data_IF_425862590538
#
_entry.id   IF_425862590538
#
_cell.length_a   1.000
_cell.length_b   1.000
_cell.length_c   1.000
_cell.angle_alpha   90.00
_cell.angle_beta   90.00
_cell.angle_gamma   90.00
#
_symmetry.space_group_name_H-M   'P 1'
#
loop_
_entity.id
_entity.type
_entity.pdbx_description
1 polymer ?
#
# COMPACT_ATOMS: atom_id res chain seq x y z
N UNK A 1 9.11 9.72 -17.28
CA UNK A 1 9.27 9.02 -16.41
C UNK A 1 10.79 8.39 -16.48
N UNK A 2 11.48 7.94 -15.25
CA UNK A 2 12.93 7.75 -15.51
C UNK A 2 12.56 6.64 -14.95
N UNK A 3 12.93 5.52 -15.96
CA UNK A 3 13.08 4.01 -16.04
C UNK A 3 14.27 3.61 -15.09
N UNK A 4 14.14 2.62 -14.46
CA UNK A 4 15.62 1.89 -14.11
C UNK A 4 16.32 0.84 -14.93
N UNK A 5 17.29 1.09 -15.12
CA UNK A 5 18.22 0.42 -16.28
C UNK A 5 19.10 -0.59 -15.35
N UNK A 6 18.07 -1.19 -13.68
CA UNK A 6 18.61 -2.60 -13.26
C UNK A 6 18.31 -3.76 -13.95
N UNK A 7 18.90 -4.76 -13.88
CA UNK A 7 18.44 -6.20 -14.45
C UNK A 7 17.71 -6.03 -13.41
N UNK A 8 16.69 -6.85 -13.97
CA UNK A 8 15.83 -8.14 -12.96
C UNK A 8 15.55 -9.70 -13.17
N UNK A 9 16.08 -9.95 -14.25
CA UNK A 9 16.31 -11.31 -14.05
C UNK A 9 16.75 -12.07 -13.31
N UNK A 10 18.21 -11.73 -12.98
CA UNK A 10 18.75 -12.45 -11.83
C UNK A 10 18.29 -12.45 -10.53
N UNK A 11 17.32 -10.93 -10.29
CA UNK A 11 16.86 -11.21 -9.03
C UNK A 11 15.86 -12.36 -8.96
N UNK A 12 14.87 -12.24 -9.77
CA UNK A 12 14.03 -12.72 -10.24
C UNK A 12 14.30 -14.79 -10.30
N UNK A 13 15.58 -14.56 -11.10
CA UNK A 13 15.67 -16.08 -10.77
C UNK A 13 15.93 -16.95 -9.02
N UNK A 14 16.65 -15.77 -8.38
CA UNK A 14 16.46 -16.12 -7.04
C UNK A 14 15.40 -16.32 -6.19
N UNK A 15 14.14 -15.23 -6.80
CA UNK A 15 12.65 -14.92 -5.97
C UNK A 15 11.85 -16.66 -6.17
N UNK A 16 12.27 -16.86 -7.61
CA UNK A 16 11.52 -18.87 -8.06
C UNK A 16 11.52 -19.72 -7.10
N UNK A 17 12.83 -19.62 -5.73
CA UNK A 17 12.45 -20.69 -4.39
C UNK A 17 11.85 -20.45 -3.62
N UNK A 18 11.26 -18.88 -3.47
CA UNK A 18 10.27 -18.37 -2.54
C UNK A 18 9.05 -18.77 -2.83
N UNK A 19 8.66 -19.35 -4.36
CA UNK A 19 7.38 -19.43 -5.45
C UNK A 19 6.69 -20.88 -4.67
N UNK A 20 5.53 -21.35 -4.24
CA UNK A 20 5.26 -22.29 -4.24
C UNK A 20 5.21 -22.89 -5.88
N UNK A 21 5.31 -23.72 -5.94
CA UNK A 21 4.66 -24.69 -6.75
C UNK A 21 3.82 -26.00 -6.55
N UNK A 22 2.52 -25.51 -6.92
CA UNK A 22 1.90 -26.33 -6.54
C UNK A 22 1.87 -27.67 -7.67
N UNK A 23 1.74 -28.96 -7.93
CA UNK A 23 1.55 -29.88 -8.42
C UNK A 23 1.12 -30.31 -9.44
N UNK A 24 0.47 -29.34 -10.20
CA UNK A 24 -0.25 -28.74 -11.45
C UNK A 24 -0.70 -28.16 -12.28
N UNK A 25 -0.23 -26.99 -11.92
CA UNK A 25 0.24 -25.63 -12.85
C UNK A 25 0.69 -24.49 -11.70
N UNK A 26 1.99 -24.40 -12.34
CA UNK A 26 2.31 -23.01 -10.66
C UNK A 26 1.81 -21.66 -11.61
N UNK A 27 1.24 -21.19 -10.98
CA UNK A 27 0.36 -19.95 -11.11
C UNK A 27 0.98 -18.63 -10.63
N UNK A 28 1.62 -17.92 -11.02
CA UNK A 28 1.71 -16.38 -10.25
C UNK A 28 1.60 -14.76 -10.93
N UNK A 29 1.09 -14.20 -10.12
CA UNK A 29 0.21 -12.66 -10.85
C UNK A 29 1.58 -12.13 -11.22
N UNK A 30 1.95 -11.47 -11.53
CA UNK A 30 3.19 -10.30 -11.85
C UNK A 30 2.99 -9.16 -11.86
N UNK A 31 4.04 -8.07 -10.74
CA UNK A 31 3.34 -6.94 -10.82
C UNK A 31 4.78 -5.81 -10.36
N UNK A 32 4.87 -4.73 -10.74
CA UNK A 32 5.63 -4.08 -10.70
C UNK A 32 5.48 -2.10 -10.46
N UNK A 33 6.44 -1.51 -10.50
CA UNK A 33 6.03 -0.06 -10.30
C UNK A 33 6.60 0.49 -11.60
N UNK A 34 6.41 1.54 -11.41
CA UNK A 34 6.80 2.55 -13.25
C UNK A 34 8.00 2.24 -13.37
N UNK A 35 8.73 2.37 -12.56
CA UNK A 35 10.48 2.82 -12.36
C UNK A 35 11.26 1.35 -13.23
N UNK A 36 10.26 -0.07 -13.20
CA UNK A 36 10.76 -0.89 -13.94
C UNK A 36 9.76 -1.48 -14.96
N UNK A 37 8.36 -0.47 -15.84
CA UNK A 37 7.95 -0.91 -16.34
C UNK A 37 7.84 -0.94 -17.77
N UNK A 38 9.46 -0.53 -18.24
CA UNK A 38 9.85 -0.88 -19.37
C UNK A 38 10.50 -2.01 -19.39
N UNK A 39 10.65 -3.00 -18.63
CA UNK A 39 10.89 -4.35 -18.27
C UNK A 39 9.98 -5.64 -18.08
N UNK A 40 8.65 -5.14 -18.30
CA UNK A 40 7.27 -5.96 -17.27
C UNK A 40 7.50 -6.94 -18.60
N UNK A 41 7.75 -6.56 -19.69
CA UNK A 41 7.64 -8.09 -20.86
C UNK A 41 8.63 -8.92 -20.86
N UNK A 42 9.90 -8.69 -20.35
CA UNK A 42 10.67 -9.26 -20.29
C UNK A 42 11.09 -10.41 -18.85
N UNK A 43 10.08 -9.51 -17.75
CA UNK A 43 10.07 -10.11 -16.52
C UNK A 43 8.44 -11.52 -16.79
N UNK A 44 7.46 -11.18 -17.56
CA UNK A 44 6.73 -12.19 -17.82
C UNK A 44 7.12 -12.92 -18.81
N UNK A 45 8.06 -13.25 -19.84
CA UNK A 45 8.90 -14.05 -20.74
C UNK A 45 9.25 -15.03 -19.66
N UNK A 46 9.96 -14.23 -18.75
CA UNK A 46 11.26 -15.39 -17.80
C UNK A 46 10.46 -16.32 -17.47
N UNK A 47 9.12 -15.81 -16.90
CA UNK A 47 8.35 -16.66 -16.05
C UNK A 47 7.42 -17.77 -16.52
N UNK A 48 7.13 -17.07 -17.92
CA UNK A 48 6.65 -18.64 -18.63
C UNK A 48 7.62 -19.50 -19.25
N UNK A 49 8.68 -18.61 -19.81
CA UNK A 49 10.31 -19.47 -20.08
C UNK A 49 10.23 -20.72 -18.81
N UNK A 50 10.39 -20.48 -17.34
CA UNK A 50 10.13 -20.77 -16.21
C UNK A 50 9.41 -22.18 -15.99
N UNK A 51 8.30 -22.06 -16.99
CA UNK A 51 7.10 -22.99 -16.96
C UNK A 51 5.96 -22.43 -16.01
N UNK A 52 5.98 -20.48 -15.63
CA UNK A 52 4.37 -20.49 -15.18
C UNK A 52 3.67 -19.87 -15.97
N UNK A 53 2.35 -20.33 -15.55
CA UNK A 53 1.13 -19.30 -16.09
C UNK A 53 1.00 -17.89 -15.34
N UNK A 54 1.63 -17.05 -16.07
CA UNK A 54 1.65 -15.35 -15.28
C UNK A 54 0.59 -14.52 -15.39
N UNK A 55 -0.32 -14.68 -15.31
CA UNK A 55 -1.32 -13.63 -14.90
C UNK A 55 -1.40 -12.16 -14.28
N UNK A 56 -1.59 -11.36 -15.36
CA UNK A 56 -1.38 -9.66 -15.21
C UNK A 56 -2.41 -9.45 -15.84
N UNK A 57 -2.48 -7.86 -15.32
CA UNK A 57 -3.94 -6.98 -15.53
C UNK A 57 -3.36 -5.63 -15.38
N UNK A 58 -4.22 -4.84 -16.00
CA UNK A 58 -4.41 -3.25 -16.01
C UNK A 58 -5.12 -3.27 -14.69
N UNK A 59 -5.06 -2.42 -13.79
CA UNK A 59 -5.95 -2.35 -12.72
C UNK A 59 -7.11 -0.98 -12.98
N UNK A 60 -7.23 0.08 -12.25
CA UNK A 60 -8.27 0.66 -12.64
C UNK A 60 -7.53 1.93 -13.54
N UNK A 61 -8.59 3.04 -14.27
CA UNK A 61 -7.63 3.86 -14.49
C UNK A 61 -6.98 4.56 -14.22
N UNK A 62 -6.69 4.76 -12.77
CA UNK A 62 -4.97 5.60 -12.35
C UNK A 62 -3.83 4.75 -12.64
N UNK A 63 -3.70 3.43 -13.40
CA UNK A 63 -2.63 2.69 -13.57
C UNK A 63 -2.83 2.55 -15.35
N UNK A 64 -1.64 3.37 -15.30
CA UNK A 64 -1.64 3.25 -17.37
C UNK A 64 -0.91 1.91 -17.94
N UNK A 65 -0.37 1.02 -16.99
CA UNK A 65 0.25 -0.41 -17.53
C UNK A 65 -0.39 -1.29 -16.73
N UNK A 66 0.17 -2.69 -17.74
CA UNK A 66 -0.61 -3.76 -17.05
C UNK A 66 0.42 -4.27 -16.03
N UNK A 67 0.16 -5.00 -14.45
CA UNK A 67 1.12 -5.40 -13.49
C UNK A 67 1.50 -4.17 -13.28
N UNK A 68 1.42 -2.75 -13.00
CA UNK A 68 1.56 -1.57 -12.53
C UNK A 68 0.75 -1.49 -11.31
N UNK A 69 1.63 -1.09 -10.24
CA UNK A 69 1.00 -0.75 -8.72
C UNK A 69 1.57 0.42 -8.17
N UNK A 70 0.59 1.21 -7.92
CA UNK A 70 1.08 2.67 -6.85
C UNK A 70 0.90 2.64 -5.65
N UNK A 71 1.59 3.15 -4.66
CA UNK A 71 1.68 2.96 -3.03
C UNK A 71 0.12 3.39 -2.46
N UNK A 72 -1.13 3.27 -3.20
CA UNK A 72 -2.11 3.54 -2.99
C UNK A 72 -3.09 3.13 -3.87
N UNK A 73 -2.68 2.06 -4.72
CA UNK A 73 -3.19 1.49 -5.34
C UNK A 73 -3.06 -0.23 -5.90
N UNK A 74 -3.86 -1.19 -5.90
CA UNK A 74 -3.06 -2.64 -6.25
C UNK A 74 -4.15 -3.18 -7.18
N UNK A 75 -4.58 -2.78 -7.34
CA UNK A 75 -5.69 -3.11 -8.35
C UNK A 75 -5.51 -4.36 -9.48
N UNK A 76 -4.50 -3.68 -9.65
CA UNK A 76 -4.02 -4.86 -11.01
C UNK A 76 -3.06 -6.13 -10.39
N UNK A 77 -2.91 -6.30 -9.10
CA UNK A 77 -2.67 -7.42 -8.75
C UNK A 77 -4.03 -8.29 -7.76
N UNK A 78 -5.33 -7.89 -8.54
CA UNK A 78 -6.71 -8.57 -8.86
C UNK A 78 -6.68 -9.56 -9.82
N UNK A 79 -5.65 -10.66 -9.45
CA UNK A 79 -5.58 -12.01 -10.50
C UNK A 79 -5.90 -13.20 -9.55
N UNK A 80 -6.12 -13.90 -10.83
CA UNK A 80 -6.58 -15.42 -10.29
C UNK A 80 -5.41 -16.63 -10.43
N UNK A 81 -4.55 -15.65 -9.26
CA UNK A 81 -3.47 -16.32 -8.62
C UNK A 81 -3.20 -16.66 -7.34
N UNK A 82 -2.91 -17.21 -6.74
CA UNK A 82 -2.69 -17.74 -5.32
C UNK A 82 -1.31 -16.97 -4.35
N UNK A 83 -0.15 -16.63 -5.61
CA UNK A 83 0.99 -16.19 -5.07
C UNK A 83 1.18 -14.87 -6.06
N UNK A 84 1.61 -13.86 -5.62
CA UNK A 84 2.41 -12.49 -6.28
C UNK A 84 4.02 -12.63 -6.26
N UNK A 85 4.27 -12.27 -7.34
CA UNK A 85 5.78 -11.82 -8.00
C UNK A 85 5.83 -10.12 -7.62
N UNK A 86 6.33 -9.39 -6.79
CA UNK A 86 6.45 -8.15 -7.33
C UNK A 86 7.89 -8.07 -7.45
N UNK A 87 8.24 -7.47 -8.53
CA UNK A 87 9.46 -6.93 -8.76
C UNK A 87 9.80 -5.24 -8.86
N UNK A 88 10.73 -5.19 -7.87
CA UNK A 88 10.52 -3.47 -7.42
C UNK A 88 11.54 -3.23 -6.46
N UNK A 89 12.06 -1.98 -5.94
CA UNK A 89 12.98 -1.72 -4.83
C UNK A 89 12.49 -1.46 -3.67
N UNK A 90 12.45 -1.79 -2.00
CA UNK A 90 12.15 -1.18 -1.06
C UNK A 90 10.36 -2.09 -0.41
N UNK A 91 10.36 -1.87 0.49
CA UNK A 91 8.90 -2.88 1.46
C UNK A 91 7.73 -2.07 1.23
N UNK A 92 7.76 -1.13 0.66
CA UNK A 92 6.31 -0.36 0.49
C UNK A 92 5.39 -0.70 0.01
N UNK A 93 5.43 -0.92 -0.89
CA UNK A 93 4.54 -1.23 -2.47
C UNK A 93 4.29 -2.97 -1.90
N UNK A 94 5.16 -4.14 -1.57
CA UNK A 94 4.83 -5.51 -0.88
C UNK A 94 4.10 -5.09 -0.37
N UNK A 95 4.06 -4.29 1.09
CA UNK A 95 3.61 -4.43 2.22
C UNK A 95 2.18 -4.21 1.98
N UNK A 96 2.12 -3.18 1.15
CA UNK A 96 0.22 -2.66 0.91
C UNK A 96 -0.31 -3.72 -0.08
N UNK A 97 0.76 -4.59 -1.24
CA UNK A 97 0.12 -5.56 -1.73
C UNK A 97 -0.70 -6.89 -0.50
N UNK A 98 0.25 -7.19 0.11
CA UNK A 98 0.20 -8.12 1.28
C UNK A 98 -1.13 -8.26 2.35
N UNK A 99 -1.77 -6.67 2.44
CA UNK A 99 -2.31 -6.28 3.00
C UNK A 99 -3.75 -5.98 2.60
N UNK A 100 -3.35 -5.65 1.17
CA UNK A 100 -5.16 -5.77 0.45
C UNK A 100 -5.22 -7.18 -0.12
N UNK A 101 -4.36 -8.10 -0.31
CA UNK A 101 -4.52 -9.47 -1.03
C UNK A 101 -4.07 -10.55 0.06
N UNK A 102 -4.28 -10.10 1.32
CA UNK A 102 -4.41 -11.26 2.58
C UNK A 102 -4.52 -12.76 2.35
N UNK A 103 -5.02 -13.04 1.40
CA UNK A 103 -5.10 -14.63 0.84
C UNK A 103 -3.45 -15.13 -0.29
N UNK A 104 -3.35 -13.97 -0.70
CA UNK A 104 -1.99 -14.26 -2.04
C UNK A 104 -0.57 -14.03 -0.37
N UNK A 105 0.30 -15.26 -1.38
CA UNK A 105 1.51 -15.07 -1.20
C UNK A 105 2.53 -14.06 -1.96
N UNK A 106 2.81 -12.90 -1.48
CA UNK A 106 3.57 -11.91 -2.19
C UNK A 106 5.18 -12.37 -2.50
N UNK A 107 5.62 -12.38 -3.12
CA UNK A 107 6.99 -12.98 -3.05
C UNK A 107 7.87 -11.61 -3.87
N UNK A 108 8.88 -11.11 -2.95
CA UNK A 108 9.29 -9.60 -3.53
C UNK A 108 11.12 -9.89 -4.41
N UNK A 109 10.76 -9.90 -5.23
CA UNK A 109 12.10 -9.41 -5.73
C UNK A 109 12.95 -8.19 -6.16
N UNK A 110 13.95 -7.33 -5.59
CA UNK A 110 14.30 -6.24 -5.12
C UNK A 110 15.41 -6.38 -6.00
N UNK A 111 15.43 -5.41 -7.44
CA UNK A 111 16.52 -5.83 -8.18
C UNK A 111 17.76 -4.59 -7.49
N UNK A 112 17.64 -3.72 -6.92
CA UNK A 112 18.32 -2.43 -6.47
C UNK A 112 19.19 -2.64 -5.16
N UNK A 113 18.28 -3.62 -4.49
CA UNK A 113 19.11 -3.80 -3.31
C UNK A 113 19.68 -5.33 -3.21
N UNK A 114 19.78 -6.07 -4.12
CA UNK A 114 19.39 -7.49 -4.35
C UNK A 114 19.29 -8.36 -3.51
N UNK A 115 17.84 -8.44 -3.40
CA UNK A 115 17.24 -9.01 -1.56
C UNK A 115 16.01 -9.72 -2.68
N UNK A 116 16.03 -10.99 -2.36
CA UNK A 116 14.67 -12.04 -1.91
C UNK A 116 14.11 -11.81 -0.63
N UNK A 117 12.72 -11.48 -0.56
CA UNK A 117 11.99 -11.96 0.37
C UNK A 117 10.58 -12.28 0.35
N UNK A 118 9.91 -12.39 1.20
CA UNK A 118 8.40 -12.85 1.36
C UNK A 118 7.87 -11.37 2.17
N UNK A 119 6.45 -10.73 1.81
CA UNK A 119 6.12 -9.94 2.31
C UNK A 119 5.29 -10.39 3.41
N UNK A 120 5.83 -10.09 4.81
CA UNK A 120 5.08 -9.72 5.75
C UNK A 120 4.47 -8.96 6.23
N UNK A 121 2.97 -8.77 6.59
CA UNK A 121 2.19 -7.65 6.76
C UNK A 121 1.88 -7.78 8.12
N UNK A 122 1.66 -8.94 9.13
CA UNK A 122 1.07 -9.00 10.33
C UNK A 122 1.52 -7.92 11.20
N UNK A 123 3.26 -7.87 11.58
CA UNK A 123 3.30 -6.82 11.95
C UNK A 123 3.11 -5.74 11.61
N UNK A 124 2.95 -5.03 10.56
CA UNK A 124 2.33 -3.87 10.30
C UNK A 124 0.69 -4.15 10.47
N UNK A 125 0.18 -4.72 10.36
CA UNK A 125 -1.48 -4.72 10.65
C UNK A 125 -1.73 -4.89 12.28
N UNK A 126 -0.87 -5.11 13.05
CA UNK A 126 -1.02 -5.12 14.35
C UNK A 126 -0.16 -3.71 14.64
N UNK A 127 0.43 -2.62 14.42
CA UNK A 127 0.69 -1.97 14.39
C UNK A 127 -0.79 -0.90 13.91
N UNK A 128 -1.64 -0.67 13.00
CA UNK A 128 -2.44 -0.15 12.67
C UNK A 128 -3.85 -0.41 13.73
N UNK A 129 -4.04 -1.75 14.03
CA UNK A 129 -4.82 -2.49 15.04
C UNK A 129 -5.01 -0.77 16.10
N UNK A 130 -3.78 -1.34 16.12
CA UNK A 130 -3.10 -0.54 17.85
C UNK A 130 -2.89 1.05 17.62
N UNK A 131 -3.33 1.53 16.45
CA UNK A 131 -3.37 2.95 16.29
C UNK A 131 -4.68 3.54 16.31
N UNK A 132 -5.79 2.34 15.71
CA UNK A 132 -7.51 2.48 15.49
C UNK A 132 -8.01 2.48 17.21
N UNK A 133 -7.43 1.68 17.70
CA UNK A 133 -7.53 1.02 18.99
C UNK A 133 -7.21 2.25 20.11
N UNK A 134 -6.20 2.86 19.91
CA UNK A 134 -5.51 4.30 20.70
C UNK A 134 -7.05 5.37 20.30
N UNK A 135 -7.23 5.51 19.03
CA UNK A 135 -8.15 6.17 18.47
C UNK A 135 -10.22 6.03 18.80
N UNK A 136 -10.21 4.76 19.25
CA UNK A 136 -11.67 4.38 19.34
C UNK A 136 -11.56 5.65 20.98
N UNK A 137 -10.69 6.03 21.53
CA UNK A 137 -11.68 6.89 23.15
C UNK A 137 -11.08 8.57 22.34
N UNK A 138 -10.97 9.10 21.33
CA UNK A 138 -11.12 10.41 20.51
C UNK A 138 -12.27 11.11 21.09
N UNK A 139 -12.37 11.73 21.33
CA UNK A 139 -13.65 12.85 21.23
C UNK A 139 -13.47 14.29 20.32
N UNK A 140 -12.09 14.20 19.62
CA UNK A 140 -11.94 15.62 19.06
C UNK A 140 -11.03 14.99 17.55
N UNK A 141 -11.42 15.37 16.45
CA UNK A 141 -10.34 14.89 15.48
C UNK A 141 -10.29 16.02 14.37
N UNK A 142 -8.33 15.65 14.24
CA UNK A 142 -8.57 16.59 13.13
C UNK A 142 -7.99 15.94 11.91
N UNK A 143 -8.83 16.13 10.89
CA UNK A 143 -9.25 16.30 9.35
C UNK A 143 -7.98 16.73 8.46
N UNK A 144 -6.68 15.76 8.39
CA UNK A 144 -5.99 16.73 7.35
C UNK A 144 -6.05 16.79 5.80
N UNK A 145 -6.47 17.87 5.44
CA UNK A 145 -6.54 18.36 3.75
C UNK A 145 -5.09 18.42 3.25
N UNK A 146 -4.14 17.72 2.41
CA UNK A 146 -3.14 17.72 1.75
C UNK A 146 -3.44 18.91 0.78
N UNK A 147 -2.57 19.98 0.70
CA UNK A 147 -2.71 20.60 -0.64
C UNK A 147 -2.21 20.50 -1.91
N UNK A 148 -0.80 19.47 -1.83
CA UNK A 148 -0.47 19.06 -2.54
C UNK A 148 -0.95 18.33 -3.51
N UNK A 149 -0.38 19.04 -5.03
CA UNK A 149 -1.04 18.22 -6.02
C UNK A 149 -0.89 16.94 -6.08
N UNK A 150 -1.95 16.21 -6.85
CA UNK A 150 -2.39 14.66 -6.68
C UNK A 150 -2.11 14.14 -5.08
N UNK A 151 -2.89 15.03 -4.14
CA UNK A 151 -2.91 14.50 -2.81
C UNK A 151 -4.26 14.88 -2.35
N UNK A 152 -4.78 16.16 -2.49
CA UNK A 152 -6.24 16.88 -1.95
C UNK A 152 -7.53 15.54 -2.43
N UNK A 153 -8.32 15.20 -1.37
CA UNK A 153 -9.40 14.58 -1.61
C UNK A 153 -10.39 15.30 -0.40
N UNK A 154 -10.89 16.23 -0.97
CA UNK A 154 -11.39 17.47 -0.63
C UNK A 154 -13.01 16.74 0.00
N UNK A 155 -13.60 15.84 -0.86
CA UNK A 155 -14.62 15.14 -0.58
C UNK A 155 -14.53 14.00 0.52
N UNK A 156 -13.59 13.57 0.90
CA UNK A 156 -13.62 13.05 1.66
C UNK A 156 -13.18 13.60 3.05
N UNK A 157 -12.79 14.63 2.84
CA UNK A 157 -12.44 15.45 4.31
C UNK A 157 -13.75 15.79 4.84
N UNK A 158 -14.91 16.67 3.80
CA UNK A 158 -16.02 16.93 4.36
C UNK A 158 -17.23 15.50 4.07
N UNK A 159 -16.88 14.33 3.48
CA UNK A 159 -17.79 13.70 4.31
C UNK A 159 -17.28 13.14 6.14
N UNK A 160 -16.04 12.77 6.38
CA UNK A 160 -15.49 13.23 7.55
C UNK A 160 -16.30 14.10 8.82
N UNK A 161 -16.76 15.35 8.08
CA UNK A 161 -17.37 16.43 8.69
C UNK A 161 -18.45 16.67 8.89
N UNK A 162 -18.83 16.14 8.14
CA UNK A 162 -20.11 16.08 8.05
C UNK A 162 -21.00 15.13 9.14
N UNK A 163 -20.18 14.08 9.01
CA UNK A 163 -20.31 12.74 9.89
C UNK A 163 -20.18 13.23 11.91
N UNK A 164 -19.17 13.98 11.51
CA UNK A 164 -18.66 14.73 12.86
C UNK A 164 -18.83 16.19 13.54
N UNK A 165 -19.27 16.28 15.06
CA UNK A 165 -19.03 17.39 14.87
C UNK A 165 -18.35 18.35 15.60
N UNK A 166 -17.49 17.00 16.02
CA UNK A 166 -16.09 17.20 16.65
C UNK A 166 -14.72 17.12 16.07
N UNK A 167 -15.54 17.29 13.87
CA UNK A 167 -14.41 16.96 13.42
C UNK A 167 -14.09 18.40 13.31
N UNK A 168 -12.30 18.71 12.98
CA UNK A 168 -12.05 20.02 12.61
C UNK A 168 -10.82 20.21 11.41
N UNK A 169 -11.12 20.48 9.95
CA UNK A 169 -10.33 20.88 9.15
C UNK A 169 -8.66 21.52 9.24
N UNK A 170 -7.74 20.71 9.16
CA UNK A 170 -6.65 21.43 9.28
C UNK A 170 -5.90 20.98 7.50
N UNK A 171 -5.71 22.22 6.86
CA UNK A 171 -5.36 22.26 5.85
C UNK A 171 -3.38 22.55 5.96
N UNK A 172 -2.71 21.51 5.23
CA UNK A 172 -1.48 22.00 5.29
C UNK A 172 -0.94 21.07 3.79
N UNK A 173 0.16 21.78 3.42
CA UNK A 173 1.24 21.36 1.96
C UNK A 173 2.47 20.26 2.63
N UNK A 174 2.82 20.24 4.13
CA UNK A 174 2.94 19.44 4.41
C UNK A 174 3.04 18.98 5.77
N UNK A 175 2.67 17.40 6.26
CA UNK A 175 2.08 17.09 6.83
C UNK A 175 3.41 16.59 8.32
N UNK A 176 4.06 17.00 8.70
CA UNK A 176 4.75 16.36 9.94
C UNK A 176 4.31 16.60 11.40
N UNK A 177 5.60 15.68 11.89
CA UNK A 177 4.73 15.83 13.95
C UNK A 177 4.53 17.04 14.34
N UNK A 178 5.50 17.99 14.19
CA UNK A 178 6.21 19.35 14.43
C UNK A 178 4.50 20.18 14.17
N UNK A 179 4.23 20.14 13.00
CA UNK A 179 3.37 20.81 12.51
C UNK A 179 2.14 20.56 13.08
N UNK A 180 2.28 19.52 13.66
CA UNK A 180 0.50 18.99 14.53
C UNK A 180 0.33 18.87 16.13
N UNK A 181 1.72 19.20 16.55
CA UNK A 181 1.87 19.31 17.96
C UNK A 181 1.16 20.54 18.65
N UNK A 182 0.94 21.62 17.95
CA UNK A 182 0.24 22.28 18.32
C UNK A 182 -1.13 22.12 18.56
N UNK A 183 -1.80 21.49 17.88
CA UNK A 183 -3.43 21.08 17.75
C UNK A 183 -3.72 20.43 18.84
N UNK A 184 -4.74 20.80 19.58
CA UNK A 184 -5.14 20.10 21.01
C UNK A 184 -6.07 19.19 20.74
N UNK A 185 -5.70 18.43 19.46
CA UNK A 185 -6.86 17.02 19.32
C UNK A 185 -6.50 15.79 19.77
N UNK A 186 -7.75 14.82 19.83
CA UNK A 186 -7.27 13.48 20.23
C UNK A 186 -6.71 12.32 19.24
N UNK A 187 -6.72 12.90 17.98
CA UNK A 187 -6.64 11.92 16.91
C UNK A 187 -6.45 12.80 15.70
N UNK A 188 -5.97 12.39 14.90
CA UNK A 188 -5.63 12.67 12.96
C UNK A 188 -6.16 11.72 12.16
N UNK A 189 -6.98 12.07 10.96
CA UNK A 189 -7.27 11.38 10.15
C UNK A 189 -6.43 11.98 8.76
N UNK A 190 -5.87 11.47 8.18
CA UNK A 190 -5.03 12.41 6.83
C UNK A 190 -5.92 11.64 5.77
N UNK A 191 -6.31 12.64 4.77
CA UNK A 191 -7.01 12.49 3.91
C UNK A 191 -6.48 12.53 2.27
N UNK A 192 -4.70 12.61 2.61
CA UNK A 192 -3.64 13.19 1.36
C UNK A 192 -2.95 11.05 1.24
N UNK A 193 -1.76 11.66 1.05
CA UNK A 193 -0.82 10.15 1.33
C UNK A 193 -1.22 9.28 1.99
N UNK A 194 -1.68 7.77 1.84
CA UNK A 194 -1.34 6.88 3.33
C UNK A 194 -0.28 6.83 3.60
N UNK A 195 0.63 6.70 2.92
CA UNK A 195 1.88 7.02 3.86
C UNK A 195 2.24 7.44 5.33
N UNK A 196 1.55 8.84 5.03
CA UNK A 196 1.66 9.96 5.87
C UNK A 196 0.92 8.65 7.25
N UNK A 197 0.01 8.35 7.30
CA UNK A 197 -0.51 7.32 8.75
C UNK A 197 -0.14 6.16 8.28
N UNK A 198 0.76 5.20 7.57
CA UNK A 198 0.82 3.78 7.54
C UNK A 198 2.46 4.06 7.90
N UNK A 199 3.66 4.57 7.32
CA UNK A 199 5.00 4.63 7.58
C UNK A 199 5.29 5.72 7.99
N UNK A 200 4.64 7.02 8.49
CA UNK A 200 5.04 7.68 9.08
C UNK A 200 4.28 7.43 10.47
N UNK A 201 3.10 7.18 10.41
CA UNK A 201 2.32 7.14 11.52
C UNK A 201 3.07 6.86 12.86
N UNK A 202 4.02 6.08 13.25
CA UNK A 202 4.30 6.00 14.28
C UNK A 202 5.31 7.14 14.96
N UNK A 203 5.80 8.38 14.20
CA UNK A 203 5.71 9.41 14.43
C UNK A 203 5.53 10.22 15.19
N UNK A 204 4.09 10.46 14.94
CA UNK A 204 3.10 10.80 15.06
C UNK A 204 3.05 10.43 17.11
N UNK A 205 2.61 11.99 17.45
CA UNK A 205 2.67 11.92 19.68
C UNK A 205 0.77 10.81 19.43
N UNK A 206 0.48 11.35 18.40
CA UNK A 206 -1.54 11.44 18.24
C UNK A 206 -1.65 9.82 17.75
N UNK A 207 -2.82 9.48 17.64
CA UNK A 207 -2.97 8.55 16.31
C UNK A 207 -3.30 9.35 15.01
N UNK A 208 -2.46 8.78 14.06
CA UNK A 208 -2.71 8.82 12.68
C UNK A 208 -3.59 8.01 11.98
N UNK A 209 -4.74 8.03 11.46
CA UNK A 209 -5.57 7.51 11.30
C UNK A 209 -5.54 7.47 9.58
N UNK A 210 -5.64 6.81 8.34
CA UNK A 210 -6.46 6.86 7.34
C UNK A 210 -7.84 6.81 7.59
N UNK A 211 -8.74 7.43 6.57
CA UNK A 211 -10.02 7.41 6.47
C UNK A 211 -10.93 5.98 6.57
N UNK A 212 -10.47 5.33 6.06
CA UNK A 212 -11.11 3.47 6.56
C UNK A 212 -10.97 3.44 7.85
N UNK A 213 -9.59 3.64 8.42
CA UNK A 213 -9.36 3.49 9.71
C UNK A 213 -10.09 3.92 10.93
N UNK A 214 -10.37 5.27 10.56
CA UNK A 214 -11.32 6.11 11.31
C UNK A 214 -12.60 5.89 11.41
N UNK A 215 -13.37 5.38 9.92
CA UNK A 215 -14.41 4.71 10.09
C UNK A 215 -14.45 3.29 10.99
N UNK A 216 -13.64 2.28 10.94
CA UNK A 216 -13.86 1.62 12.20
C UNK A 216 -13.84 1.81 13.62
N UNK A 217 -12.39 3.13 13.73
CA UNK A 217 -12.31 3.41 15.40
C UNK A 217 -13.37 3.95 15.85
N UNK A 218 -15.02 4.88 15.07
CA UNK A 218 -15.69 5.16 15.51
C UNK A 218 -16.99 4.44 15.11
N UNK A 219 -16.98 2.90 14.48
CA UNK A 219 -18.05 1.94 14.43
C UNK A 219 -18.70 2.00 13.48
N UNK A 220 -18.59 2.62 12.38
CA UNK A 220 -19.10 2.74 11.10
C UNK A 220 -18.91 1.64 10.24
N UNK A 221 -17.98 1.22 10.37
CA UNK A 221 -17.39 -0.14 9.87
C UNK A 221 -16.68 -1.21 10.94
N UNK A 222 -16.86 -2.09 10.33
CA UNK A 222 -16.72 -3.45 11.54
C UNK A 222 -14.85 -3.30 10.75
N UNK A 223 -14.43 -3.95 12.28
CA UNK A 223 -12.73 -3.88 12.30
C UNK A 223 -13.03 -5.77 11.71
N UNK A 224 -12.26 -6.04 10.37
CA UNK A 224 -12.34 -6.83 9.83
C UNK A 224 -11.13 -7.64 10.65
N UNK A 225 -11.41 -9.05 10.93
CA UNK A 225 -10.28 -10.13 11.56
C UNK A 225 -9.47 -11.00 10.37
#
# INVERSE_FOLDING_TARGET
PLYSNVEVVPIMKLALKELEIPNSNPDVGLVTTTQHQNRFEEMKKFLEDEGYTVHTRRGDERLTHEGQVLGCNYASADVDASQIMYVGGGKFHPLGLAMVHRDKRVVIADPVNNLVSIADADKFIKQRYAAIHKAMGAKTWGIIYCTKIGQGRWELAEEIIEDNENAYVITLDEITPDRLLNFKLDAFVNTGCPRISTDDGPRFKKPMLTPQEYWIATGREPLES
#
